data_IF_598826714632
#
_entry.id   IF_598826714632
#
_cell.length_a   1.000
_cell.length_b   1.000
_cell.length_c   1.000
_cell.angle_alpha   90.00
_cell.angle_beta   90.00
_cell.angle_gamma   90.00
#
_symmetry.space_group_name_H-M   'P 1'
#
loop_
_entity.id
_entity.type
_entity.pdbx_description
1 polymer ?
#
# COMPACT_ATOMS: atom_id res chain seq x y z
N UNK A 1 2.35 -34.92 -24.20
CA UNK A 1 0.92 -34.90 -24.85
C UNK A 1 0.33 -34.31 -23.52
N UNK A 2 0.58 -34.41 -22.12
CA UNK A 2 0.06 -33.84 -21.21
C UNK A 2 0.19 -32.44 -20.21
N UNK A 3 1.24 -32.26 -20.80
CA UNK A 3 1.95 -30.81 -19.86
C UNK A 3 1.47 -29.48 -21.09
N UNK A 4 1.67 -30.26 -21.71
CA UNK A 4 1.05 -29.45 -23.61
C UNK A 4 -0.60 -28.88 -23.67
N UNK A 5 -1.11 -29.76 -22.92
CA UNK A 5 -2.62 -29.34 -22.67
C UNK A 5 -2.97 -28.18 -21.63
N UNK A 6 -2.33 -28.77 -20.77
CA UNK A 6 -2.65 -28.28 -19.05
C UNK A 6 -1.80 -26.76 -19.14
N UNK A 7 -0.86 -26.53 -19.73
CA UNK A 7 0.06 -25.22 -20.35
C UNK A 7 -1.14 -24.34 -21.15
N UNK A 8 -2.01 -24.88 -22.06
CA UNK A 8 -2.76 -24.44 -22.91
C UNK A 8 -4.43 -23.90 -22.26
N UNK A 9 -4.61 -24.93 -21.22
CA UNK A 9 -5.94 -24.68 -20.42
C UNK A 9 -5.67 -23.78 -19.31
N UNK A 10 -4.26 -23.18 -18.69
CA UNK A 10 -3.85 -22.12 -17.75
C UNK A 10 -3.90 -21.00 -18.39
N UNK A 11 -3.25 -21.03 -19.27
CA UNK A 11 -3.21 -20.04 -20.91
C UNK A 11 -4.66 -19.52 -20.95
N UNK A 12 -5.63 -20.40 -21.20
CA UNK A 12 -7.10 -19.82 -21.88
C UNK A 12 -7.83 -19.65 -20.24
N UNK A 13 -7.41 -20.16 -19.26
CA UNK A 13 -7.92 -19.34 -17.97
C UNK A 13 -7.61 -17.92 -17.67
N UNK A 14 -6.14 -17.76 -17.63
CA UNK A 14 -5.38 -16.68 -17.68
C UNK A 14 -6.30 -15.49 -18.32
N UNK A 15 -5.93 -15.62 -19.43
CA UNK A 15 -6.82 -14.74 -20.71
C UNK A 15 -8.55 -14.41 -20.23
N UNK A 16 -9.07 -15.36 -19.87
CA UNK A 16 -10.29 -14.90 -19.62
C UNK A 16 -10.38 -14.27 -18.11
N UNK A 17 -9.82 -14.82 -17.30
CA UNK A 17 -9.56 -13.80 -15.99
C UNK A 17 -9.23 -12.09 -16.26
N UNK A 18 -8.00 -12.38 -17.33
CA UNK A 18 -8.02 -10.86 -18.07
C UNK A 18 -9.31 -10.34 -18.57
N UNK A 19 -9.65 -10.92 -19.00
CA UNK A 19 -10.62 -10.45 -20.11
C UNK A 19 -12.12 -9.96 -18.43
N UNK A 20 -12.07 -10.58 -17.68
CA UNK A 20 -13.04 -10.23 -16.91
C UNK A 20 -12.52 -9.09 -16.46
N UNK A 21 -11.22 -8.54 -15.71
CA UNK A 21 -10.58 -7.55 -15.23
C UNK A 21 -10.50 -6.23 -15.73
N UNK A 22 -10.28 -6.76 -16.78
CA UNK A 22 -9.77 -5.50 -17.74
C UNK A 22 -10.78 -4.50 -17.87
N UNK A 23 -11.04 -3.33 -17.34
CA UNK A 23 -12.36 -2.45 -17.66
C UNK A 23 -13.32 -2.26 -16.75
N UNK A 24 -13.05 -3.75 -15.31
CA UNK A 24 -13.97 -3.44 -14.44
C UNK A 24 -13.44 -2.39 -13.44
N UNK A 25 -14.43 -1.73 -13.26
CA UNK A 25 -14.18 -0.73 -12.38
C UNK A 25 -14.42 -1.53 -10.83
N UNK A 26 -13.39 -1.54 -9.94
CA UNK A 26 -13.72 -1.87 -8.17
C UNK A 26 -14.31 -0.64 -7.79
N UNK A 27 -14.98 -0.31 -7.02
CA UNK A 27 -15.22 0.90 -6.25
C UNK A 27 -14.88 0.74 -4.93
N UNK A 28 -14.32 2.16 -4.50
CA UNK A 28 -13.52 2.88 -2.92
C UNK A 28 -14.09 4.01 -2.94
N UNK A 29 -14.16 4.19 -1.61
CA UNK A 29 -14.51 5.10 -1.14
C UNK A 29 -16.26 5.19 -1.80
N UNK A 30 -16.85 6.46 -1.46
CA UNK A 30 -18.26 6.58 -2.06
C UNK A 30 -18.23 6.74 -3.43
N UNK A 31 -17.67 7.57 -3.74
CA UNK A 31 -17.08 7.52 -5.64
C UNK A 31 -16.39 7.49 -6.51
N UNK A 32 -15.30 6.90 -5.63
CA UNK A 32 -14.05 6.48 -6.72
C UNK A 32 -13.89 5.01 -6.96
N UNK A 33 -12.85 4.64 -7.79
CA UNK A 33 -12.97 3.28 -8.25
C UNK A 33 -11.15 3.17 -8.49
N UNK A 34 -10.76 1.65 -8.48
CA UNK A 34 -9.65 1.69 -9.24
C UNK A 34 -10.19 0.59 -10.50
N UNK A 35 -9.42 0.87 -11.59
CA UNK A 35 -9.62 0.00 -12.76
C UNK A 35 -8.37 -0.62 -13.51
N UNK A 36 -8.08 -2.02 -13.95
CA UNK A 36 -7.08 -2.29 -14.75
C UNK A 36 -7.50 -1.97 -16.06
N UNK A 37 -6.38 -1.48 -16.64
CA UNK A 37 -6.49 -0.66 -17.84
C UNK A 37 -6.04 -2.16 -18.90
N UNK A 38 -4.78 -2.36 -18.32
CA UNK A 38 -4.02 -3.46 -19.35
C UNK A 38 -2.32 -4.05 -18.24
N UNK A 39 -2.19 -4.53 -18.59
CA UNK A 39 -0.88 -5.45 -17.84
C UNK A 39 -0.38 -6.18 -18.90
N UNK A 40 0.66 -5.54 -19.18
CA UNK A 40 2.30 -6.43 -19.49
C UNK A 40 2.67 -7.21 -18.89
N UNK A 41 2.94 -8.50 -19.29
CA UNK A 41 3.84 -9.55 -18.39
C UNK A 41 3.02 -10.54 -17.83
N UNK A 42 3.35 -11.11 -16.83
CA UNK A 42 3.16 -11.88 -15.99
C UNK A 42 4.32 -13.05 -14.84
N UNK A 43 3.67 -13.94 -13.41
CA UNK A 43 4.68 -14.90 -13.11
C UNK A 43 5.99 -15.61 -14.01
N UNK A 44 5.69 -16.01 -15.26
CA UNK A 44 6.09 -16.45 -16.07
C UNK A 44 7.57 -15.78 -16.71
N UNK A 45 6.72 -14.58 -17.06
CA UNK A 45 7.58 -13.44 -17.60
C UNK A 45 9.07 -12.94 -17.14
N UNK A 46 8.60 -13.00 -15.12
CA UNK A 46 9.60 -12.54 -13.91
C UNK A 46 10.74 -13.93 -14.58
N UNK A 47 10.02 -14.79 -14.51
CA UNK A 47 11.15 -16.01 -14.36
C UNK A 47 11.80 -16.52 -15.61
N UNK A 48 11.03 -16.48 -16.80
CA UNK A 48 11.90 -16.12 -18.40
C UNK A 48 13.22 -14.82 -18.10
N UNK A 49 12.88 -13.65 -17.32
CA UNK A 49 13.64 -12.87 -17.40
C UNK A 49 14.91 -12.68 -16.27
N UNK A 50 14.65 -13.24 -15.27
CA UNK A 50 15.91 -13.88 -14.12
C UNK A 50 16.26 -15.27 -15.11
N UNK A 51 15.84 -16.26 -15.67
CA UNK A 51 16.44 -17.33 -16.44
C UNK A 51 17.89 -16.52 -17.74
N UNK A 52 17.41 -15.61 -17.99
CA UNK A 52 18.52 -15.15 -18.77
C UNK A 52 19.75 -15.30 -18.23
N UNK A 53 20.01 -14.59 -17.34
CA UNK A 53 21.79 -14.56 -16.43
C UNK A 53 21.87 -15.93 -16.17
N UNK A 54 21.21 -16.95 -16.31
CA UNK A 54 21.93 -18.54 -16.22
C UNK A 54 21.92 -19.15 -17.47
N UNK A 55 23.21 -19.07 -18.14
CA UNK A 55 23.76 -19.18 -19.10
C UNK A 55 23.81 -20.89 -19.56
N UNK A 56 24.36 -21.14 -20.46
CA UNK A 56 24.57 -22.33 -20.89
C UNK A 56 25.23 -23.49 -20.33
N UNK A 57 24.56 -24.74 -19.55
CA UNK A 57 25.06 -25.58 -18.31
C UNK A 57 24.69 -25.25 -17.12
N UNK A 58 23.82 -24.52 -16.88
CA UNK A 58 22.79 -24.15 -15.36
C UNK A 58 21.86 -25.21 -15.65
N UNK A 59 21.94 -25.93 -14.32
CA UNK A 59 20.95 -27.25 -14.22
C UNK A 59 19.31 -26.84 -14.26
N UNK A 60 18.75 -28.26 -14.86
CA UNK A 60 16.68 -28.06 -15.11
C UNK A 60 16.24 -27.10 -13.69
N UNK A 61 15.74 -26.53 -13.90
CA UNK A 61 14.72 -25.28 -13.05
C UNK A 61 14.21 -26.31 -11.26
N UNK A 62 14.75 -24.97 -10.41
CA UNK A 62 13.79 -24.87 -9.43
C UNK A 62 12.24 -24.43 -10.11
N UNK A 63 11.45 -25.41 -9.63
CA UNK A 63 10.07 -24.65 -9.74
C UNK A 63 9.99 -23.21 -9.92
N UNK A 64 9.08 -22.74 -10.80
CA UNK A 64 8.37 -21.14 -11.07
C UNK A 64 8.33 -20.39 -9.36
N UNK A 65 7.44 -21.08 -8.95
CA UNK A 65 7.10 -20.96 -7.60
C UNK A 65 8.96 -20.21 -6.69
N UNK A 66 8.81 -21.27 -6.26
CA UNK A 66 10.10 -21.12 -6.05
C UNK A 66 11.72 -20.54 -6.62
N UNK A 67 11.46 -19.67 -7.49
CA UNK A 67 12.39 -18.72 -7.93
C UNK A 67 11.89 -17.61 -7.97
N UNK A 68 10.69 -17.66 -8.17
CA UNK A 68 10.34 -15.69 -7.97
C UNK A 68 10.21 -15.58 -6.17
N UNK A 69 9.82 -16.79 -5.15
CA UNK A 69 10.13 -16.49 -3.81
C UNK A 69 11.79 -15.90 -3.18
N UNK A 70 12.57 -16.84 -4.37
CA UNK A 70 14.34 -16.80 -3.92
C UNK A 70 14.43 -15.00 -4.21
N UNK A 71 13.94 -14.78 -5.46
CA UNK A 71 14.39 -13.38 -6.28
C UNK A 71 13.63 -12.31 -4.80
N UNK A 72 12.35 -12.42 -4.84
CA UNK A 72 12.09 -11.70 -3.93
C UNK A 72 12.79 -11.42 -2.43
N UNK A 73 13.52 -12.64 -1.96
CA UNK A 73 13.38 -12.81 -0.40
C UNK A 73 15.06 -12.12 -0.23
N UNK A 74 15.70 -12.04 -1.62
CA UNK A 74 17.45 -11.79 -2.27
C UNK A 74 17.34 -10.41 -2.68
N UNK A 75 16.06 -9.47 -2.87
CA UNK A 75 16.00 -8.72 -3.41
C UNK A 75 16.58 -8.41 -4.83
N UNK A 76 16.32 -9.57 -5.80
CA UNK A 76 16.71 -9.21 -7.25
C UNK A 76 15.65 -8.78 -7.94
N UNK A 77 15.41 -7.68 -7.83
CA UNK A 77 14.18 -7.01 -8.28
C UNK A 77 13.83 -6.68 -9.84
N UNK A 78 15.15 -6.41 -10.57
CA UNK A 78 15.49 -6.31 -11.94
C UNK A 78 14.41 -7.39 -12.54
N UNK A 79 14.04 -8.54 -12.00
CA UNK A 79 13.16 -9.18 -13.15
C UNK A 79 11.51 -9.08 -13.04
N UNK A 80 11.43 -8.33 -11.86
CA UNK A 80 9.85 -7.96 -11.77
C UNK A 80 9.56 -6.62 -12.38
N UNK A 81 10.59 -5.71 -12.30
CA UNK A 81 10.32 -4.62 -13.36
C UNK A 81 9.97 -5.00 -15.20
N UNK A 82 9.94 -6.14 -15.18
CA UNK A 82 9.58 -6.93 -16.62
C UNK A 82 7.90 -7.24 -16.86
N UNK A 83 7.06 -6.59 -15.38
CA UNK A 83 5.83 -6.77 -15.50
C UNK A 83 5.27 -5.24 -15.44
N UNK A 84 4.13 -5.18 -16.29
CA UNK A 84 3.80 -3.84 -16.20
C UNK A 84 2.42 -3.27 -15.84
N UNK A 85 1.92 -2.75 -15.40
CA UNK A 85 -0.05 -2.50 -15.06
C UNK A 85 0.32 -0.92 -15.26
N UNK A 86 -1.04 -1.01 -15.88
CA UNK A 86 -1.04 0.50 -16.20
C UNK A 86 -3.33 0.26 -15.77
N UNK A 87 -3.51 1.59 -14.61
CA UNK A 87 -4.86 1.77 -13.85
C UNK A 87 -5.40 2.98 -14.44
N UNK A 88 -7.01 3.00 -14.56
CA UNK A 88 -6.93 4.20 -14.74
C UNK A 88 -8.28 4.52 -12.92
N UNK A 89 -7.47 5.33 -11.98
CA UNK A 89 -8.17 5.57 -10.73
C UNK A 89 -8.90 7.00 -11.06
N UNK A 90 -10.18 6.63 -9.93
CA UNK A 90 -11.13 7.89 -9.87
C UNK A 90 -10.57 7.95 -8.52
N UNK A 91 -10.34 8.93 -7.91
CA UNK A 91 -9.57 9.41 -6.63
C UNK A 91 -9.52 10.77 -6.04
N UNK A 92 -10.04 10.97 -4.69
CA UNK A 92 -10.08 12.86 -3.76
C UNK A 92 -8.36 13.21 -4.12
N UNK A 93 -8.47 14.45 -4.31
CA UNK A 93 -7.12 14.84 -4.76
C UNK A 93 -6.06 14.68 -3.35
N UNK A 94 -6.86 15.14 -2.35
CA UNK A 94 -5.82 14.56 -1.32
C UNK A 94 -4.94 13.62 -0.98
N UNK A 95 -5.88 12.44 -1.32
CA UNK A 95 -5.83 10.73 -1.46
C UNK A 95 -4.36 10.63 -2.55
N UNK A 96 -4.92 11.64 -3.85
CA UNK A 96 -4.14 11.30 -5.28
C UNK A 96 -2.77 12.55 -4.60
N UNK A 97 -2.61 13.50 -4.00
CA UNK A 97 -1.10 14.23 -3.38
C UNK A 97 -0.24 13.33 -2.69
N UNK A 98 -0.78 11.92 -2.32
CA UNK A 98 0.02 11.05 -1.69
C UNK A 98 0.46 9.90 -1.94
N UNK A 99 -0.54 9.92 -3.22
CA UNK A 99 -0.10 8.63 -4.70
C UNK A 99 1.45 8.89 -5.33
N UNK A 100 0.96 10.47 -6.09
CA UNK A 100 1.45 10.94 -6.60
C UNK A 100 3.31 11.17 -6.53
N UNK A 101 3.66 10.91 -4.99
CA UNK A 101 4.89 11.32 -4.69
C UNK A 101 5.79 9.65 -5.03
N UNK A 102 4.85 8.73 -5.36
CA UNK A 102 5.65 7.72 -6.00
C UNK A 102 6.10 7.62 -7.38
N UNK A 103 7.28 8.38 -7.45
CA UNK A 103 7.83 9.30 -8.53
C UNK A 103 8.39 8.09 -9.86
N UNK A 104 8.47 6.80 -8.98
CA UNK A 104 8.86 5.52 -10.27
C UNK A 104 7.74 5.20 -11.21
N UNK A 105 6.86 5.75 -11.59
CA UNK A 105 5.66 5.60 -12.17
C UNK A 105 4.86 6.77 -13.50
N UNK A 106 4.76 6.76 -14.40
CA UNK A 106 4.07 7.08 -15.47
C UNK A 106 2.43 7.81 -15.11
N UNK A 107 2.25 9.17 -15.14
CA UNK A 107 0.88 9.60 -14.72
C UNK A 107 0.53 10.28 -15.77
N UNK A 108 -1.07 10.38 -16.20
CA UNK A 108 -1.72 11.18 -16.97
C UNK A 108 -2.98 11.98 -15.96
N UNK A 109 -2.91 12.86 -15.50
CA UNK A 109 -4.55 13.28 -14.90
C UNK A 109 -5.33 14.31 -15.51
N UNK A 110 -6.73 13.78 -15.50
CA UNK A 110 -7.65 14.70 -15.71
C UNK A 110 -7.55 16.40 -15.77
N UNK A 111 -7.27 17.40 -16.43
CA UNK A 111 -6.92 18.62 -16.27
C UNK A 111 -8.23 19.21 -16.22
N UNK A 112 -8.20 19.75 -15.25
CA UNK A 112 -9.07 20.78 -14.96
C UNK A 112 -9.05 22.21 -15.49
N UNK A 113 -8.10 22.69 -16.10
CA UNK A 113 -7.94 23.95 -17.05
C UNK A 113 -8.15 23.82 -18.53
N UNK A 114 -8.32 22.51 -18.61
CA UNK A 114 -8.88 22.16 -20.28
C UNK A 114 -10.55 21.64 -19.79
N UNK A 115 -10.84 20.92 -18.77
CA UNK A 115 -11.86 20.89 -18.69
C UNK A 115 -12.55 20.81 -17.34
N UNK A 116 -14.01 20.79 -17.46
CA UNK A 116 -14.94 21.25 -16.23
C UNK A 116 -14.48 20.19 -15.16
N UNK A 117 -14.62 20.50 -13.62
CA UNK A 117 -14.34 19.80 -12.79
C UNK A 117 -15.56 19.10 -12.10
N UNK A 118 -14.54 17.76 -12.00
CA UNK A 118 -16.03 16.48 -11.82
C UNK A 118 -16.96 17.09 -10.75
N UNK A 119 -17.89 16.68 -10.93
CA UNK A 119 -19.16 17.38 -9.92
C UNK A 119 -18.93 15.93 -8.78
N UNK A 120 -17.94 15.68 -8.29
CA UNK A 120 -17.97 15.26 -6.88
C UNK A 120 -16.92 14.96 -6.11
N UNK A 121 -17.30 15.29 -4.61
CA UNK A 121 -16.10 15.06 -3.58
C UNK A 121 -16.44 14.43 -2.61
N UNK A 122 -15.33 13.40 -2.14
CA UNK A 122 -15.36 12.69 -1.09
C UNK A 122 -16.13 13.09 0.20
N UNK A 123 -17.13 12.61 0.62
CA UNK A 123 -18.13 12.87 1.65
C UNK A 123 -17.41 11.74 3.28
N UNK A 124 -17.78 12.45 3.89
CA UNK A 124 -17.45 11.53 5.49
C UNK A 124 -18.78 11.38 6.12
N UNK A 125 -19.03 9.68 6.08
CA UNK A 125 -20.37 9.43 6.62
C UNK A 125 -20.23 9.86 8.05
N UNK A 126 -21.80 9.69 8.80
CA UNK A 126 -21.76 10.13 9.98
C UNK A 126 -21.15 9.23 11.33
N UNK A 127 -20.91 8.32 11.22
CA UNK A 127 -20.19 7.18 11.84
C UNK A 127 -18.33 6.77 11.66
N UNK A 128 -18.02 7.50 10.31
CA UNK A 128 -16.32 7.96 9.81
C UNK A 128 -15.46 8.75 9.88
N UNK A 129 -15.97 9.74 11.13
CA UNK A 129 -15.44 10.90 11.70
C UNK A 129 -14.19 10.31 12.47
N UNK A 130 -13.14 10.20 12.63
CA UNK A 130 -12.23 9.54 13.37
C UNK A 130 -11.29 11.05 13.94
N UNK A 131 -11.16 10.49 15.34
CA UNK A 131 -9.77 11.22 16.62
C UNK A 131 -8.56 10.78 15.59
N UNK A 132 -7.99 12.07 16.17
CA UNK A 132 -6.43 12.32 15.53
C UNK A 132 -5.49 10.58 16.79
N UNK A 133 -4.88 10.18 16.12
CA UNK A 133 -4.16 9.28 16.47
C UNK A 133 -3.22 9.82 17.60
N UNK A 134 -2.67 9.31 18.66
CA UNK A 134 -1.60 9.84 19.86
C UNK A 134 -0.31 8.91 19.66
N UNK A 135 -0.39 7.84 18.80
CA UNK A 135 0.85 6.98 18.66
C UNK A 135 1.17 7.84 17.34
N UNK A 136 0.43 7.94 16.19
CA UNK A 136 0.70 7.90 14.85
C UNK A 136 0.42 9.74 14.31
N UNK A 137 1.08 10.70 14.58
CA UNK A 137 0.39 11.89 14.40
C UNK A 137 0.27 12.28 12.80
N UNK A 138 0.30 11.16 11.85
CA UNK A 138 0.22 10.97 10.53
C UNK A 138 -1.31 10.47 10.70
N UNK A 139 -1.39 9.84 11.02
CA UNK A 139 -2.42 8.55 10.94
C UNK A 139 -4.04 9.16 11.91
N UNK A 140 -5.06 8.18 12.16
CA UNK A 140 -6.52 8.46 12.90
C UNK A 140 -6.77 6.83 13.62
N UNK A 141 -7.22 7.24 14.37
CA UNK A 141 -7.68 6.57 15.39
C UNK A 141 -9.36 5.51 15.61
N UNK A 142 -10.03 6.17 17.05
CA UNK A 142 -11.32 5.86 16.61
C UNK A 142 -12.04 6.47 15.69
N UNK A 143 -12.82 6.33 15.76
CA UNK A 143 -14.69 7.44 15.29
C UNK A 143 -15.03 7.73 16.32
N UNK A 144 -15.52 8.78 15.97
CA UNK A 144 -16.25 10.09 16.74
C UNK A 144 -17.55 9.40 17.33
N UNK A 145 -18.11 10.01 18.22
CA UNK A 145 -19.51 9.76 18.70
C UNK A 145 -20.42 10.34 17.07
N UNK A 146 -21.80 8.95 17.28
CA UNK A 146 -22.50 9.63 16.27
C UNK A 146 -22.90 11.14 16.11
N UNK A 147 -23.24 11.78 17.32
CA UNK A 147 -24.20 12.93 17.48
C UNK A 147 -23.28 13.86 17.36
N UNK A 148 -21.95 13.91 17.71
CA UNK A 148 -20.73 14.91 16.62
C UNK A 148 -20.59 14.81 15.33
N UNK A 149 -20.80 13.36 14.63
CA UNK A 149 -20.79 13.22 12.88
C UNK A 149 -21.91 13.82 12.71
N UNK A 150 -23.27 13.61 12.67
CA UNK A 150 -24.38 13.89 12.24
C UNK A 150 -24.24 15.38 11.71
N UNK A 151 -23.66 16.57 12.73
CA UNK A 151 -23.10 17.68 12.82
C UNK A 151 -21.81 17.79 11.58
N UNK A 152 -21.21 17.27 11.78
CA UNK A 152 -20.02 17.24 11.09
C UNK A 152 -20.48 16.98 9.53
N UNK A 153 -21.18 16.17 9.35
CA UNK A 153 -21.38 15.60 8.19
C UNK A 153 -22.53 16.76 7.15
N UNK A 154 -23.12 17.01 7.96
CA UNK A 154 -24.18 18.11 7.79
C UNK A 154 -23.18 19.46 7.13
N UNK A 155 -22.54 19.93 8.41
CA UNK A 155 -21.85 21.25 7.62
C UNK A 155 -20.62 20.67 6.86
N UNK A 156 -19.84 19.42 6.07
CA UNK A 156 -19.15 19.18 5.14
C UNK A 156 -20.12 19.31 3.88
N UNK A 157 -21.32 18.82 4.28
CA UNK A 157 -22.21 18.92 2.71
C UNK A 157 -22.38 20.49 2.46
N UNK A 158 -23.15 21.20 3.39
CA UNK A 158 -23.24 22.85 3.08
C UNK A 158 -22.34 23.43 2.74
N UNK A 159 -20.73 23.07 3.24
CA UNK A 159 -19.91 23.74 2.50
C UNK A 159 -19.39 22.96 0.99
N UNK A 160 -19.41 21.87 0.90
CA UNK A 160 -19.20 21.38 -0.32
C UNK A 160 -20.40 21.87 -1.45
N UNK A 161 -21.59 21.73 -1.05
CA UNK A 161 -22.46 22.72 -2.14
C UNK A 161 -22.37 24.13 -2.07
N UNK A 162 -22.06 24.77 -1.36
CA UNK A 162 -21.73 26.30 -1.00
C UNK A 162 -20.56 26.24 -2.48
N UNK A 163 -19.49 25.46 -2.28
CA UNK A 163 -17.81 26.05 -3.07
C UNK A 163 -18.35 25.38 -4.56
N UNK A 164 -19.37 24.54 -4.56
CA UNK A 164 -19.37 24.16 -6.13
C UNK A 164 -20.49 25.19 -6.42
N UNK A 165 -21.80 25.81 -6.05
CA UNK A 165 -22.61 26.73 -6.74
C UNK A 165 -21.20 27.75 -6.59
N UNK A 166 -20.06 28.32 -5.96
CA UNK A 166 -19.42 29.55 -6.10
C UNK A 166 -18.71 29.28 -7.57
N UNK A 167 -18.01 27.93 -7.49
CA UNK A 167 -17.70 27.22 -8.89
C UNK A 167 -18.49 27.63 -10.20
N UNK A 168 -19.77 27.11 -9.92
CA UNK A 168 -20.86 27.39 -11.05
C UNK A 168 -21.15 28.64 -11.86
N UNK A 169 -21.55 29.52 -10.79
CA UNK A 169 -21.45 31.20 -10.77
C UNK A 169 -20.27 31.79 -12.17
N UNK A 170 -19.04 31.31 -11.29
CA UNK A 170 -17.59 32.15 -11.97
C UNK A 170 -18.00 31.16 -13.44
N UNK A 171 -18.32 29.89 -13.74
CA UNK A 171 -18.17 29.85 -15.17
C UNK A 171 -18.99 30.21 -15.80
N UNK A 172 -20.52 30.86 -15.43
CA UNK A 172 -21.37 31.30 -16.29
C UNK A 172 -21.69 32.68 -16.47
N UNK A 173 -20.59 33.49 -15.25
CA UNK A 173 -19.71 34.63 -15.99
C UNK A 173 -18.54 34.66 -16.61
N UNK A 174 -18.26 33.31 -17.31
CA UNK A 174 -16.97 33.83 -18.37
C UNK A 174 -15.59 33.35 -17.83
N UNK A 175 -15.80 33.08 -16.39
CA UNK A 175 -14.19 32.94 -15.69
C UNK A 175 -13.80 31.73 -16.37
N UNK A 176 -12.12 32.16 -16.24
CA UNK A 176 -11.43 30.98 -16.93
C UNK A 176 -11.47 29.86 -16.19
N UNK A 177 -11.97 28.82 -16.46
CA UNK A 177 -11.73 27.05 -16.12
C UNK A 177 -10.49 27.31 -14.65
N UNK A 178 -9.08 27.42 -14.89
CA UNK A 178 -8.05 27.52 -14.34
C UNK A 178 -8.29 28.34 -12.89
N UNK A 179 -8.96 29.21 -13.48
CA UNK A 179 -9.07 30.48 -12.60
C UNK A 179 -10.66 30.48 -11.27
N UNK A 180 -11.48 29.76 -11.94
CA UNK A 180 -12.66 29.51 -11.62
C UNK A 180 -12.65 28.13 -10.24
N UNK A 181 -11.80 27.07 -10.57
CA UNK A 181 -11.56 25.97 -9.61
C UNK A 181 -10.83 26.03 -8.45
N UNK A 182 -10.63 27.20 -7.87
CA UNK A 182 -9.65 27.98 -6.97
C UNK A 182 -10.12 27.00 -6.00
N UNK A 183 -11.22 27.53 -5.58
CA UNK A 183 -11.70 27.25 -4.18
C UNK A 183 -12.36 25.58 -4.48
N UNK A 184 -12.28 24.68 -5.04
CA UNK A 184 -12.87 23.58 -4.93
C UNK A 184 -11.83 23.05 -4.16
N UNK A 185 -13.03 21.99 -3.28
CA UNK A 185 -11.78 21.52 -1.85
C UNK A 185 -10.98 20.54 -2.14
N UNK A 186 -9.94 19.84 -1.93
CA UNK A 186 -9.16 18.54 -1.68
C UNK A 186 -9.61 17.40 -1.81
N UNK A 187 -11.15 16.92 -1.02
CA UNK A 187 -12.15 16.65 -1.49
C UNK A 187 -12.48 15.97 -2.91
N UNK A 188 -12.29 16.91 -3.87
CA UNK A 188 -13.04 16.50 -5.00
C UNK A 188 -12.38 15.75 -6.08
N UNK A 189 -13.16 14.61 -6.46
CA UNK A 189 -12.35 13.65 -7.26
C UNK A 189 -11.83 14.07 -8.71
N UNK A 190 -10.60 13.49 -8.57
CA UNK A 190 -9.88 13.16 -10.05
C UNK A 190 -9.71 11.98 -10.76
N UNK A 191 -9.65 12.22 -12.08
CA UNK A 191 -8.90 11.04 -12.88
C UNK A 191 -8.39 10.89 -13.30
N UNK A 192 -6.89 9.74 -12.95
CA UNK A 192 -5.50 9.68 -13.52
C UNK A 192 -5.38 8.28 -14.33
N UNK A 193 -4.51 8.61 -15.68
CA UNK A 193 -4.19 7.00 -15.58
C UNK A 193 -2.56 6.83 -14.74
N UNK A 194 -2.65 5.85 -14.45
CA UNK A 194 -1.28 5.37 -13.83
C UNK A 194 -0.72 4.01 -14.37
N UNK A 195 0.73 4.22 -14.76
CA UNK A 195 1.19 3.14 -15.12
C UNK A 195 2.46 2.91 -14.46
N UNK A 196 3.00 1.54 -13.91
CA UNK A 196 4.05 1.19 -13.12
C UNK A 196 4.34 0.07 -13.28
N UNK A 197 5.76 -0.35 -13.04
CA UNK A 197 5.77 -1.46 -13.16
C UNK A 197 5.56 -2.49 -11.42
N UNK A 198 5.94 -3.67 -11.54
CA UNK A 198 5.89 -4.50 -10.38
C UNK A 198 6.68 -4.22 -9.38
N UNK A 199 7.97 -3.98 -9.59
CA UNK A 199 8.74 -3.91 -8.50
C UNK A 199 7.91 -2.55 -7.59
N UNK A 200 8.35 -1.51 -8.36
CA UNK A 200 7.49 -0.18 -7.81
C UNK A 200 6.33 -0.48 -7.81
N UNK A 201 5.11 -1.38 -8.36
CA UNK A 201 4.16 -1.29 -7.69
C UNK A 201 3.64 -1.70 -6.49
N UNK A 202 5.01 -3.27 -5.65
CA UNK A 202 4.36 -3.82 -4.59
C UNK A 202 5.37 -2.89 -3.56
N UNK A 203 6.19 -2.04 -3.95
CA UNK A 203 6.77 -0.49 -3.13
C UNK A 203 5.56 -0.19 -2.54
N UNK A 204 4.64 0.49 -3.90
CA UNK A 204 3.38 1.58 -3.38
C UNK A 204 2.20 0.57 -2.51
N UNK A 205 2.36 -0.61 -2.61
CA UNK A 205 1.74 -1.68 -1.64
C UNK A 205 1.94 -1.55 -0.25
N UNK A 206 3.59 -2.05 -0.53
CA UNK A 206 3.79 -1.69 1.41
C UNK A 206 3.69 -0.99 1.98
N UNK A 207 4.45 0.38 1.49
CA UNK A 207 3.80 1.51 2.15
C UNK A 207 2.60 2.04 2.44
N UNK A 208 1.44 1.77 1.21
CA UNK A 208 -0.23 2.33 1.50
C UNK A 208 -1.18 1.25 1.82
N UNK A 209 -0.61 0.06 2.02
CA UNK A 209 -1.18 -0.92 2.50
C UNK A 209 -1.12 -0.74 4.39
N UNK A 210 -0.26 -0.55 4.59
CA UNK A 210 0.37 -0.30 5.99
C UNK A 210 -0.67 0.60 6.93
N UNK A 211 -0.82 -0.09 8.22
CA UNK A 211 -1.50 1.08 8.81
C UNK A 211 -1.69 2.08 9.38
N UNK A 212 -0.18 2.47 9.41
CA UNK A 212 -0.08 3.70 9.41
C UNK A 212 -0.46 5.11 8.30
N UNK A 213 -0.32 4.21 6.89
CA UNK A 213 -1.16 5.20 5.73
C UNK A 213 -2.61 5.25 6.15
N UNK A 214 -2.99 6.67 5.58
CA UNK A 214 -4.19 7.66 5.38
C UNK A 214 -5.19 6.57 4.92
N UNK A 215 -6.37 5.99 5.74
CA UNK A 215 -7.25 5.01 5.35
C UNK A 215 -7.76 4.95 3.77
N UNK A 216 -7.83 6.22 3.27
CA UNK A 216 -8.43 6.14 1.60
C UNK A 216 -7.25 5.64 1.19
N UNK A 217 -6.05 5.47 1.01
CA UNK A 217 -5.27 5.25 0.32
C UNK A 217 -4.87 3.92 0.06
N UNK A 218 -5.28 3.18 1.77
CA UNK A 218 -5.17 1.93 2.11
C UNK A 218 -6.24 1.44 1.64
N UNK A 219 -7.48 1.87 1.21
CA UNK A 219 -8.63 1.08 0.45
C UNK A 219 -8.22 1.17 -1.15
N UNK A 220 -8.00 1.76 -1.14
CA UNK A 220 -7.19 1.80 -3.07
C UNK A 220 -6.27 1.30 -3.03
N UNK A 221 -5.18 0.85 -2.10
CA UNK A 221 -4.07 -0.20 -2.43
C UNK A 221 -4.24 -1.42 -2.02
N UNK A 222 -5.23 -1.53 -1.42
CA UNK A 222 -5.77 -2.80 -1.23
C UNK A 222 -6.82 -3.60 -2.20
N UNK A 223 -7.20 -2.60 -2.85
CA UNK A 223 -8.22 -3.01 -3.94
C UNK A 223 -6.99 -3.11 -5.27
N UNK A 224 -6.40 -2.54 -5.65
CA UNK A 224 -5.25 -2.86 -6.13
C UNK A 224 -4.76 -4.48 -6.05
N UNK A 225 -4.33 -4.65 -4.72
CA UNK A 225 -3.31 -5.83 -4.65
C UNK A 225 -4.15 -6.81 -4.39
N UNK A 226 -5.46 -6.92 -3.79
CA UNK A 226 -6.00 -7.85 -3.47
C UNK A 226 -7.14 -8.20 -4.39
N UNK A 227 -7.61 -7.25 -5.23
CA UNK A 227 -9.03 -7.82 -6.56
C UNK A 227 -7.94 -7.70 -7.98
N UNK A 228 -6.68 -6.91 -7.85
CA UNK A 228 -6.40 -6.98 -9.81
C UNK A 228 -4.97 -7.82 -9.10
N UNK A 229 -3.67 -7.50 -8.68
CA UNK A 229 -2.88 -8.25 -8.65
C UNK A 229 -2.52 -9.60 -7.65
N UNK A 230 -3.12 -9.88 -6.88
CA UNK A 230 -3.56 -11.37 -5.83
C UNK A 230 -3.84 -12.39 -7.54
N UNK A 231 -4.80 -12.09 -7.87
CA UNK A 231 -5.44 -13.25 -9.24
C UNK A 231 -4.61 -13.25 -10.43
N UNK A 232 -3.93 -11.95 -10.68
CA UNK A 232 -3.23 -11.89 -11.75
C UNK A 232 -1.75 -12.28 -11.71
N UNK A 233 -1.33 -12.52 -10.49
CA UNK A 233 0.46 -12.37 -10.14
C UNK A 233 0.23 -13.71 -9.11
N UNK A 234 -0.57 -14.64 -8.91
CA UNK A 234 -0.49 -15.35 -7.72
C UNK A 234 0.82 -16.13 -6.88
N UNK A 235 1.50 -16.13 -7.56
CA UNK A 235 3.42 -16.72 -7.07
C UNK A 235 3.65 -15.07 -6.57
N UNK A 236 3.78 -14.19 -7.46
CA UNK A 236 4.23 -12.81 -6.35
C UNK A 236 3.15 -12.34 -5.69
N UNK A 237 2.09 -12.68 -5.12
CA UNK A 237 1.75 -12.24 -4.88
C UNK A 237 1.84 -12.85 -3.15
N UNK A 238 1.56 -14.12 -3.24
CA UNK A 238 2.29 -14.83 -1.77
C UNK A 238 3.61 -15.24 -1.73
N UNK A 239 4.77 -14.78 -2.05
CA UNK A 239 6.05 -13.83 -2.07
C UNK A 239 5.95 -12.49 -1.23
N UNK A 240 4.94 -12.00 -1.66
CA UNK A 240 4.95 -10.23 -1.02
C UNK A 240 4.34 -10.20 0.06
N UNK A 241 3.44 -11.30 0.23
CA UNK A 241 2.67 -11.19 1.65
C UNK A 241 3.80 -12.27 2.35
N UNK A 242 4.72 -12.45 2.47
CA UNK A 242 5.64 -13.40 3.02
C UNK A 242 7.19 -12.69 3.81
N UNK A 243 7.20 -11.86 2.22
CA UNK A 243 8.28 -11.49 2.65
C UNK A 243 7.95 -9.86 2.80
N UNK A 244 7.48 -9.11 2.68
CA UNK A 244 7.07 -7.36 2.01
C UNK A 244 6.10 -7.43 3.27
N UNK A 245 4.49 -7.52 2.95
CA UNK A 245 3.76 -7.09 3.83
C UNK A 245 3.84 -7.59 5.62
N UNK A 246 3.91 -8.82 5.71
CA UNK A 246 3.53 -9.44 7.27
C UNK A 246 5.24 -9.71 7.57
N UNK A 247 6.43 -9.11 7.10
CA UNK A 247 7.49 -9.34 7.53
C UNK A 247 7.94 -8.36 8.24
N UNK A 248 8.56 -8.91 9.07
CA UNK A 248 9.14 -7.79 10.38
C UNK A 248 10.83 -8.07 10.18
N UNK A 249 11.41 -6.64 9.94
CA UNK A 249 13.00 -6.60 9.79
C UNK A 249 13.80 -6.70 11.33
N UNK A 250 14.64 -7.02 11.92
CA UNK A 250 15.43 -6.80 12.79
C UNK A 250 16.68 -5.71 12.62
N UNK A 251 16.74 -4.80 13.10
CA UNK A 251 17.76 -3.81 12.88
C UNK A 251 19.15 -4.50 13.67
N UNK A 252 20.57 -4.13 13.48
CA UNK A 252 21.50 -4.61 13.95
C UNK A 252 21.37 -3.96 15.51
N UNK A 253 20.49 -3.98 15.98
CA UNK A 253 20.57 -2.89 17.34
C UNK A 253 19.47 -4.00 18.13
N UNK A 254 18.51 -4.20 17.14
CA UNK A 254 17.49 -4.98 17.95
C UNK A 254 18.05 -6.64 18.18
N UNK A 255 18.47 -7.50 16.94
CA UNK A 255 19.27 -8.27 17.09
C UNK A 255 20.79 -8.48 17.75
N UNK A 256 21.11 -7.05 18.38
CA UNK A 256 21.97 -7.32 19.71
C UNK A 256 21.88 -7.04 20.79
N UNK A 257 20.58 -6.61 20.87
CA UNK A 257 19.78 -6.61 22.14
C UNK A 257 18.63 -7.95 22.51
N UNK A 258 18.33 -8.67 21.67
CA UNK A 258 17.99 -10.31 21.77
C UNK A 258 19.12 -10.96 21.71
N UNK A 259 20.39 -11.30 21.56
CA UNK A 259 21.46 -11.66 21.54
C UNK A 259 21.87 -11.60 23.38
N UNK A 260 21.81 -10.11 23.50
CA UNK A 260 22.19 -9.80 25.24
C UNK A 260 21.40 -10.73 25.92
N UNK A 261 19.85 -10.73 25.73
CA UNK A 261 18.63 -10.76 26.56
C UNK A 261 19.01 -12.39 26.82
N UNK A 262 18.78 -13.30 25.43
CA UNK A 262 19.10 -14.46 25.87
C UNK A 262 20.46 -15.11 26.23
N UNK A 263 21.10 -14.50 26.28
CA UNK A 263 22.49 -14.55 27.05
C UNK A 263 22.26 -14.84 28.48
N UNK A 264 21.88 -13.50 28.72
CA UNK A 264 21.46 -13.09 30.51
C UNK A 264 20.70 -14.41 30.54
N UNK A 265 19.56 -14.94 30.14
CA UNK A 265 18.27 -15.19 30.21
C UNK A 265 18.91 -16.69 30.77
N UNK A 266 19.54 -17.52 29.21
CA UNK A 266 20.55 -18.84 29.48
C UNK A 266 21.48 -18.84 30.62
N UNK A 267 22.01 -17.29 31.17
CA UNK A 267 23.13 -17.60 32.10
C UNK A 267 22.43 -18.08 33.80
N UNK A 268 21.35 -17.42 33.55
CA UNK A 268 20.11 -17.23 34.66
C UNK A 268 19.35 -18.69 34.80
N UNK A 269 19.29 -19.14 34.24
CA UNK A 269 18.38 -20.43 33.70
C UNK A 269 16.85 -20.16 33.26
N UNK A 270 16.58 -18.80 33.02
CA UNK A 270 14.98 -18.25 32.74
C UNK A 270 14.95 -18.55 30.84
N UNK A 271 13.80 -18.49 31.04
CA UNK A 271 13.61 -18.26 29.20
C UNK A 271 12.16 -17.49 29.16
N UNK A 272 11.99 -17.46 27.70
CA UNK A 272 10.67 -16.15 27.36
C UNK A 272 9.58 -16.92 27.71
N UNK A 273 8.84 -15.66 27.91
CA UNK A 273 8.43 -14.31 28.33
C UNK A 273 9.61 -13.39 29.03
N UNK A 274 10.75 -12.70 29.02
CA UNK A 274 11.43 -12.21 29.73
C UNK A 274 10.83 -10.77 30.77
N UNK A 275 10.97 -10.45 31.63
CA UNK A 275 11.14 -9.39 32.57
C UNK A 275 10.91 -8.02 31.54
N UNK A 276 10.20 -7.20 31.87
CA UNK A 276 10.60 -5.57 30.81
C UNK A 276 11.71 -5.22 31.62
N UNK A 277 12.13 -5.25 32.76
CA UNK A 277 13.11 -4.64 33.57
C UNK A 277 14.87 -6.00 32.63
N UNK A 278 14.49 -6.80 32.08
CA UNK A 278 15.42 -8.02 31.60
C UNK A 278 15.86 -7.16 30.64
N UNK A 279 14.66 -6.66 29.66
CA UNK A 279 14.81 -6.20 28.35
C UNK A 279 15.84 -4.94 28.69
N UNK A 280 15.48 -3.78 29.62
CA UNK A 280 16.25 -2.70 30.04
C UNK A 280 18.04 -2.92 30.22
N UNK A 281 18.24 -3.76 30.97
CA UNK A 281 19.86 -4.50 31.11
C UNK A 281 20.11 -4.83 29.83
N UNK A 282 19.44 -5.42 29.51
CA UNK A 282 19.95 -5.90 27.62
C UNK A 282 20.01 -4.86 26.42
N UNK A 283 19.44 -3.84 27.01
CA UNK A 283 19.08 -2.73 25.61
C UNK A 283 20.53 -2.34 25.39
N UNK A 284 19.80 -1.98 24.04
CA UNK A 284 21.51 -0.96 23.27
C UNK A 284 21.97 -0.08 24.59
N UNK A 285 23.32 0.03 24.29
CA UNK A 285 23.95 0.90 25.48
C UNK A 285 24.03 2.24 24.53
N UNK A 286 23.73 2.54 23.24
CA UNK A 286 23.29 3.86 23.01
C UNK A 286 22.27 4.63 23.65
N UNK A 287 21.39 3.67 23.91
CA UNK A 287 19.92 3.79 24.98
C UNK A 287 19.64 4.43 26.23
N UNK A 288 20.86 4.14 26.78
CA UNK A 288 20.61 3.70 28.59
C UNK A 288 20.30 5.41 29.18
N UNK A 289 21.72 6.41 28.26
CA UNK A 289 21.34 7.27 28.90
C UNK A 289 20.16 8.67 28.17
N UNK A 290 20.09 8.33 27.49
CA UNK A 290 18.49 8.93 26.83
C UNK A 290 17.13 8.39 27.84
N UNK A 291 16.99 9.98 28.18
CA UNK A 291 15.42 9.94 28.58
C UNK A 291 13.77 9.34 28.10
N UNK A 292 14.27 9.97 26.71
CA UNK A 292 13.27 9.06 25.65
C UNK A 292 14.06 8.56 24.38
N UNK A 293 13.90 7.54 24.00
CA UNK A 293 13.95 6.47 22.63
C UNK A 293 13.31 6.04 21.78
N UNK A 294 12.80 6.49 20.90
CA UNK A 294 11.63 6.13 20.22
C UNK A 294 12.24 4.61 19.87
N UNK A 295 13.47 4.12 19.06
CA UNK A 295 13.99 3.30 19.00
C UNK A 295 13.89 2.11 19.93
N UNK A 296 14.46 2.19 21.08
CA UNK A 296 14.42 1.75 22.60
C UNK A 296 12.43 0.94 22.47
N UNK A 297 11.78 2.18 22.58
CA UNK A 297 10.13 1.77 22.78
C UNK A 297 9.81 0.93 21.82
N UNK A 298 10.24 0.89 20.61
CA UNK A 298 9.79 0.38 19.53
C UNK A 298 10.39 -0.95 19.14
N UNK A 299 11.68 -1.26 20.12
CA UNK A 299 12.39 -2.52 20.37
C UNK A 299 11.85 -3.22 20.76
N UNK A 300 11.26 -2.78 22.21
CA UNK A 300 10.69 -3.74 23.37
C UNK A 300 8.90 -4.08 23.10
N UNK A 301 8.39 -3.06 21.97
CA UNK A 301 7.03 -3.26 21.45
C UNK A 301 7.65 -4.58 20.64
N UNK A 302 7.72 -4.48 19.90
CA UNK A 302 8.82 -5.50 18.40
C UNK A 302 8.85 -6.74 19.82
N UNK A 303 9.57 -6.98 20.56
CA UNK A 303 9.52 -7.69 21.50
C UNK A 303 8.76 -8.77 22.22
N UNK A 304 7.92 -7.48 22.34
CA UNK A 304 6.85 -7.95 23.29
C UNK A 304 5.80 -8.65 22.53
N UNK A 305 5.74 -8.04 21.20
CA UNK A 305 4.92 -8.83 19.76
C UNK A 305 5.26 -10.37 19.75
N UNK A 306 6.56 -10.69 19.65
CA UNK A 306 7.46 -12.03 19.25
C UNK A 306 7.08 -12.74 20.56
N UNK A 307 6.58 -12.58 21.58
CA UNK A 307 6.62 -13.14 22.77
C UNK A 307 8.60 -13.75 23.63
N UNK A 308 8.77 -12.77 23.25
CA UNK A 308 10.33 -12.55 23.90
C UNK A 308 10.06 -11.75 25.46
N UNK A 309 9.50 -11.30 25.63
CA UNK A 309 9.04 -10.10 26.48
C UNK A 309 7.91 -9.86 27.34
N UNK A 310 7.77 -9.88 28.26
CA UNK A 310 5.97 -9.68 29.14
C UNK A 310 5.67 -8.21 28.80
N UNK A 311 4.37 -8.54 27.99
CA UNK A 311 3.65 -7.27 28.07
C UNK A 311 3.41 -6.20 29.47
#
# INVERSE_FOLDING_TARGET
MTETAENAAALIDRQALLNELRWKKFPVLDDGFVCLVDIMGDDSSIVQAARVSYGEGTKKASDDRTLIRYLLRHRHTTPFEMVELKFLVRVPMDCWRQWIRHRTANVNEYSTRYSIAIDSTQTTPVDEWRSQSQTNRQGSESYLPADVGERLTATERELQEHTRRVYQERLDLGVAREQARKDLPLSTYTEAYWKVDLHNLLHFLSLRMDSHAQLEIREYSAAIGRKIVQPLLPMVWEAFEDYRLHASGLSRLEIGCIQRLMQQAAANGRVPPLSVEDFFVAQDPTWRELTRSRERDECLAKLQELGLVAT
#
